data_IF_216496283387
#
_entry.id   IF_216496283387
#
_cell.length_a   1.000
_cell.length_b   1.000
_cell.length_c   1.000
_cell.angle_alpha   90.00
_cell.angle_beta   90.00
_cell.angle_gamma   90.00
#
_symmetry.space_group_name_H-M   'P 1'
#
loop_
_entity.id
_entity.type
_entity.pdbx_description
1 polymer ?
#
# COMPACT_ATOMS: atom_id res chain seq x y z
N UNK A 1 -5.56 25.38 -47.17
CA UNK A 1 -5.10 25.95 -45.82
C UNK A 1 -6.60 25.20 -44.65
N UNK A 2 -7.26 24.47 -45.45
CA UNK A 2 -8.35 24.07 -44.51
C UNK A 2 -8.22 22.28 -44.04
N UNK A 3 -7.13 21.97 -44.55
CA UNK A 3 -6.55 20.15 -44.09
C UNK A 3 -5.44 20.41 -42.89
N UNK A 4 -4.95 21.39 -42.61
CA UNK A 4 -4.29 21.42 -41.45
C UNK A 4 -4.91 21.25 -40.14
N UNK A 5 -6.37 22.71 -39.96
CA UNK A 5 -6.61 22.01 -38.97
C UNK A 5 -7.54 20.82 -38.61
N UNK A 6 -7.55 20.03 -39.16
CA UNK A 6 -8.68 18.67 -38.65
C UNK A 6 -7.53 17.81 -38.10
N UNK A 7 -6.76 18.09 -38.37
CA UNK A 7 -5.24 17.25 -37.62
C UNK A 7 -4.78 17.62 -36.97
N UNK A 8 -4.92 19.02 -36.16
CA UNK A 8 -4.99 19.43 -34.82
C UNK A 8 -5.72 19.04 -33.78
N UNK A 9 -7.04 18.91 -34.26
CA UNK A 9 -8.30 19.16 -33.53
C UNK A 9 -8.15 17.13 -33.07
N UNK A 10 -7.78 16.54 -33.57
CA UNK A 10 -8.10 14.54 -33.59
C UNK A 10 -6.64 14.75 -32.57
N UNK A 11 -5.57 15.50 -32.72
CA UNK A 11 -4.27 15.13 -31.75
C UNK A 11 -5.29 15.36 -29.89
N UNK A 12 -5.64 16.76 -29.91
CA UNK A 12 -6.19 17.21 -28.97
C UNK A 12 -6.95 16.77 -28.01
N UNK A 13 -7.78 16.23 -28.99
CA UNK A 13 -9.19 15.08 -28.62
C UNK A 13 -8.74 13.55 -27.88
N UNK A 14 -7.44 13.10 -28.50
CA UNK A 14 -6.78 11.91 -28.18
C UNK A 14 -6.14 12.18 -27.47
N UNK A 15 -5.29 13.43 -26.52
CA UNK A 15 -4.82 13.58 -25.48
C UNK A 15 -5.48 13.68 -24.39
N UNK A 16 -7.06 14.22 -24.59
CA UNK A 16 -8.19 14.53 -23.52
C UNK A 16 -8.29 12.93 -23.46
N UNK A 17 -8.96 12.13 -24.17
CA UNK A 17 -9.27 10.95 -23.89
C UNK A 17 -8.37 9.77 -23.22
N UNK A 18 -6.43 10.38 -23.57
CA UNK A 18 -5.94 9.36 -23.06
C UNK A 18 -5.96 9.97 -21.71
N UNK A 19 -5.96 11.20 -20.99
CA UNK A 19 -6.17 11.87 -19.75
C UNK A 19 -7.20 11.19 -19.20
N UNK A 20 -8.23 11.12 -19.65
CA UNK A 20 -9.25 10.98 -19.03
C UNK A 20 -9.55 9.35 -19.05
N UNK A 21 -8.86 8.33 -19.56
CA UNK A 21 -8.77 6.83 -19.36
C UNK A 21 -7.41 6.72 -18.01
N UNK A 22 -6.65 7.19 -17.94
CA UNK A 22 -5.46 7.28 -16.70
C UNK A 22 -5.85 7.66 -15.73
N UNK A 23 -6.94 8.77 -15.37
CA UNK A 23 -7.82 9.15 -14.03
C UNK A 23 -8.86 8.04 -13.92
N UNK A 24 -9.16 7.49 -14.61
CA UNK A 24 -10.03 6.39 -14.29
C UNK A 24 -9.35 5.59 -14.07
N UNK A 25 -8.02 4.78 -14.35
CA UNK A 25 -7.38 4.15 -13.98
C UNK A 25 -7.21 4.14 -12.66
N UNK A 26 -6.60 5.31 -12.46
CA UNK A 26 -5.94 6.13 -10.81
C UNK A 26 -7.09 5.67 -10.05
N UNK A 27 -8.25 6.35 -10.31
CA UNK A 27 -9.47 6.14 -9.28
C UNK A 27 -9.95 4.67 -9.16
N UNK A 28 -10.00 4.11 -9.90
CA UNK A 28 -9.64 2.22 -9.67
C UNK A 28 -8.70 1.78 -8.81
N UNK A 29 -7.86 1.84 -8.82
CA UNK A 29 -6.93 1.67 -8.32
C UNK A 29 -6.79 2.29 -6.60
N UNK A 30 -7.53 3.39 -6.19
CA UNK A 30 -7.81 4.11 -5.02
C UNK A 30 -8.93 3.48 -4.68
N UNK A 31 -9.86 3.20 -5.25
CA UNK A 31 -10.78 2.33 -4.96
C UNK A 31 -10.48 0.59 -4.25
N UNK A 32 -10.19 0.21 -5.23
CA UNK A 32 -9.61 -1.45 -4.84
C UNK A 32 -8.68 -1.18 -3.99
N UNK A 33 -7.65 -0.37 -3.66
CA UNK A 33 -6.97 -0.39 -2.69
C UNK A 33 -7.64 -0.09 -1.20
N UNK A 34 -8.66 0.49 -1.06
CA UNK A 34 -9.73 1.16 -0.04
C UNK A 34 -10.29 -0.30 0.22
N UNK A 35 -10.98 -0.98 -0.61
CA UNK A 35 -11.45 -2.49 -0.55
C UNK A 35 -10.50 -3.13 0.38
N UNK A 36 -9.30 -3.73 0.14
CA UNK A 36 -8.38 -4.21 1.06
C UNK A 36 -8.17 -3.74 1.72
N UNK A 37 -7.83 -2.36 2.01
CA UNK A 37 -7.31 -1.69 3.62
C UNK A 37 -8.56 -1.49 4.70
N UNK A 38 -9.98 -1.78 4.02
CA UNK A 38 -11.61 -2.18 4.40
C UNK A 38 -11.34 -3.69 5.90
N UNK A 39 -10.99 -4.87 4.79
CA UNK A 39 -10.79 -5.81 4.53
C UNK A 39 -9.65 -6.30 5.54
N UNK A 40 -8.96 -5.35 5.72
CA UNK A 40 -7.82 -5.78 6.77
C UNK A 40 -7.57 -5.32 8.23
N UNK A 41 -8.57 -3.69 8.02
CA UNK A 41 -8.93 -3.61 9.18
C UNK A 41 -10.17 -4.34 10.31
N UNK A 42 -10.70 -4.54 9.50
CA UNK A 42 -12.07 -5.72 10.26
C UNK A 42 -11.47 -6.92 10.72
N UNK A 43 -10.29 -7.23 10.52
CA UNK A 43 -9.87 -8.65 10.89
C UNK A 43 -8.76 -8.36 12.05
N UNK A 44 -8.36 -7.20 12.82
CA UNK A 44 -7.57 -6.98 13.72
C UNK A 44 -8.34 -6.55 14.93
N UNK A 45 -9.54 -6.88 14.91
CA UNK A 45 -10.46 -5.68 16.19
C UNK A 45 -11.02 -7.26 17.43
N UNK A 46 -10.37 -7.87 17.12
CA UNK A 46 -10.50 -9.20 18.17
C UNK A 46 -9.57 -9.72 18.90
N UNK A 47 -8.89 -8.83 20.13
CA UNK A 47 -7.77 -9.33 21.03
C UNK A 47 -8.63 -10.17 21.99
N UNK A 48 -9.22 -10.98 22.28
CA UNK A 48 -9.41 -11.90 23.42
C UNK A 48 -8.38 -12.26 24.06
N UNK A 49 -8.04 -11.84 25.20
CA UNK A 49 -6.61 -12.54 26.23
C UNK A 49 -7.52 -14.09 26.13
N UNK A 50 -7.15 -15.08 25.03
CA UNK A 50 -7.40 -16.55 25.34
C UNK A 50 -6.38 -17.01 26.26
N UNK A 51 -6.61 -17.83 26.93
CA UNK A 51 -5.53 -18.51 28.19
C UNK A 51 -5.24 -19.21 27.64
N UNK A 52 -3.77 -19.82 27.91
CA UNK A 52 -2.98 -20.59 26.89
C UNK A 52 -3.65 -22.05 26.80
N UNK A 53 -3.85 -22.69 25.76
CA UNK A 53 -4.14 -23.81 25.18
C UNK A 53 -3.70 -24.94 26.30
N UNK A 54 -4.63 -25.87 26.98
CA UNK A 54 -3.58 -26.66 27.76
C UNK A 54 -3.80 -27.74 26.85
N UNK A 55 -2.60 -28.20 27.06
CA UNK A 55 -2.02 -29.68 26.07
C UNK A 55 -1.39 -30.90 27.41
N UNK A 56 -1.91 -31.90 27.06
CA UNK A 56 -1.32 -32.83 27.32
C UNK A 56 0.54 -33.51 27.57
N UNK A 57 0.88 -33.87 28.30
CA UNK A 57 1.84 -34.02 28.58
C UNK A 57 2.50 -35.24 27.71
N UNK A 58 3.49 -34.99 26.77
CA UNK A 58 3.82 -35.65 25.60
C UNK A 58 3.26 -35.50 24.25
N UNK A 59 2.28 -34.49 23.88
CA UNK A 59 1.57 -34.35 22.85
C UNK A 59 1.61 -33.44 22.48
N UNK A 60 2.25 -33.41 20.87
CA UNK A 60 2.41 -32.43 20.10
C UNK A 60 1.36 -31.78 19.36
N UNK A 61 1.07 -30.68 19.46
CA UNK A 61 -0.21 -30.19 19.05
C UNK A 61 -0.35 -29.60 17.90
N UNK A 62 -1.39 -29.61 17.01
CA UNK A 62 -1.51 -29.07 15.50
C UNK A 62 -0.95 -27.51 15.64
N UNK A 63 -0.66 -27.49 14.61
CA UNK A 63 0.19 -26.37 13.89
C UNK A 63 -0.73 -24.83 14.92
N UNK A 64 -2.19 -24.60 14.74
CA UNK A 64 -2.93 -23.17 15.31
C UNK A 64 -2.81 -23.38 16.26
N UNK A 65 -2.77 -24.59 17.71
CA UNK A 65 -2.53 -24.70 18.84
C UNK A 65 -0.89 -23.94 19.01
N UNK A 66 0.10 -24.76 18.65
CA UNK A 66 1.26 -24.65 18.69
C UNK A 66 1.88 -23.07 18.21
N UNK A 67 1.05 -22.09 17.72
CA UNK A 67 1.56 -21.17 17.18
C UNK A 67 0.90 -20.17 18.51
N UNK A 68 -0.42 -20.39 19.01
CA UNK A 68 -1.31 -19.91 20.00
C UNK A 68 -0.45 -19.99 21.38
N UNK A 69 0.19 -21.37 21.81
CA UNK A 69 1.61 -21.31 22.67
C UNK A 69 2.96 -20.68 22.39
N UNK A 70 3.00 -20.49 21.08
CA UNK A 70 4.37 -19.90 20.97
C UNK A 70 3.90 -18.37 21.42
N UNK A 71 3.21 -17.49 20.80
CA UNK A 71 2.66 -16.52 20.99
C UNK A 71 2.37 -16.13 22.82
N UNK A 72 2.22 -17.00 23.71
CA UNK A 72 1.85 -16.69 24.75
C UNK A 72 3.70 -17.49 25.49
N UNK A 73 4.23 -17.90 24.94
CA UNK A 73 5.18 -18.30 25.77
C UNK A 73 6.81 -17.99 25.52
N UNK A 74 7.08 -17.67 23.82
CA UNK A 74 7.92 -16.57 23.72
C UNK A 74 7.95 -15.38 24.09
N UNK A 75 8.98 -14.58 24.35
CA UNK A 75 9.37 -13.46 24.47
C UNK A 75 9.35 -12.87 23.43
N UNK A 76 10.49 -13.37 22.20
CA UNK A 76 10.30 -12.70 20.91
C UNK A 76 9.13 -12.65 20.09
N UNK A 77 8.44 -13.72 20.64
CA UNK A 77 7.09 -13.10 19.76
C UNK A 77 6.14 -11.86 20.33
N UNK A 78 6.25 -11.79 21.93
CA UNK A 78 5.52 -10.94 22.23
C UNK A 78 6.02 -9.29 21.75
N UNK A 79 7.50 -9.47 22.22
CA UNK A 79 8.29 -8.23 21.43
C UNK A 79 8.03 -7.70 20.54
N UNK A 80 7.83 -8.71 19.55
CA UNK A 80 7.53 -8.42 17.96
C UNK A 80 5.98 -7.90 17.44
N UNK A 81 6.03 -8.77 18.32
CA UNK A 81 3.62 -8.39 18.34
C UNK A 81 3.51 -7.08 18.25
N UNK A 82 3.83 -6.40 20.18
CA UNK A 82 4.44 -4.85 20.39
C UNK A 82 4.63 -4.33 19.34
N UNK A 83 5.64 -4.48 18.47
CA UNK A 83 6.78 -3.43 17.71
C UNK A 83 5.86 -3.44 16.07
N UNK A 84 5.25 -4.84 15.85
CA UNK A 84 4.61 -4.72 14.72
C UNK A 84 3.32 -4.06 14.84
N UNK A 85 1.91 -4.01 16.06
CA UNK A 85 1.64 -3.06 16.35
C UNK A 85 1.76 -1.41 16.30
N UNK A 86 2.74 -1.46 17.14
CA UNK A 86 3.47 0.17 16.85
C UNK A 86 3.40 0.64 15.45
N UNK A 87 4.19 -0.13 14.67
CA UNK A 87 4.62 0.29 13.02
C UNK A 87 3.45 0.16 12.50
N UNK A 88 2.59 -0.93 12.66
CA UNK A 88 1.07 -0.55 11.62
C UNK A 88 0.50 0.46 12.24
N UNK A 89 0.30 1.44 13.73
CA UNK A 89 -0.60 2.68 13.73
C UNK A 89 0.31 3.69 13.15
N UNK A 90 1.56 3.86 13.11
CA UNK A 90 2.53 4.29 12.36
C UNK A 90 2.17 4.76 11.53
N UNK A 91 2.03 3.36 10.75
CA UNK A 91 1.40 3.21 9.15
C UNK A 91 0.58 4.30 8.49
N UNK A 92 -0.68 4.14 9.79
CA UNK A 92 -2.04 4.50 9.86
C UNK A 92 -2.16 6.14 10.02
N UNK A 93 -1.36 6.74 10.75
CA UNK A 93 -1.10 8.02 10.82
C UNK A 93 -0.32 8.93 9.51
N UNK A 94 0.57 7.76 9.36
CA UNK A 94 1.42 8.46 7.80
C UNK A 94 0.27 8.57 6.45
N UNK A 95 -0.47 7.53 6.39
CA UNK A 95 -1.60 7.21 5.34
C UNK A 95 -2.82 8.60 5.52
N UNK A 96 -3.03 8.64 7.04
CA UNK A 96 -3.78 9.84 7.42
C UNK A 96 -3.31 11.01 6.79
N UNK A 97 -2.65 11.44 7.41
CA UNK A 97 -1.24 12.59 6.90
C UNK A 97 -0.78 13.14 5.19
N UNK A 98 -0.85 12.12 4.95
CA UNK A 98 -0.63 11.34 3.07
C UNK A 98 -1.99 12.60 2.29
N UNK A 99 -3.06 11.78 2.96
CA UNK A 99 -4.60 11.91 2.34
C UNK A 99 -4.99 13.78 2.53
N UNK A 100 -4.57 13.99 4.13
CA UNK A 100 -4.96 15.23 3.77
C UNK A 100 -3.56 16.19 3.40
N UNK A 101 -2.80 16.03 2.96
CA UNK A 101 -1.37 16.66 1.78
C UNK A 101 -2.51 16.31 0.27
N UNK A 102 -2.62 15.45 0.05
CA UNK A 102 -3.10 15.12 -1.17
C UNK A 102 -4.51 16.15 -1.43
N UNK A 103 -5.35 16.40 -0.41
CA UNK A 103 -6.53 17.08 -0.48
C UNK A 103 -6.10 18.93 -0.26
N UNK A 104 -5.06 18.91 0.57
CA UNK A 104 -4.67 20.34 0.12
C UNK A 104 -4.03 20.50 -1.11
N UNK A 105 -3.22 19.47 -1.41
CA UNK A 105 -3.01 19.69 -2.97
C UNK A 105 -3.93 20.40 -4.38
N UNK A 106 -5.16 19.46 -4.12
CA UNK A 106 -5.93 19.51 -5.08
C UNK A 106 -6.65 21.03 -5.10
N UNK A 107 -6.77 21.24 -3.42
CA UNK A 107 -7.36 22.79 -2.83
C UNK A 107 -6.31 23.71 -4.01
N UNK A 108 -5.24 23.80 -3.35
CA UNK A 108 -3.99 24.58 -3.95
C UNK A 108 -4.36 24.64 -5.73
N UNK A 109 -4.19 23.62 -6.36
CA UNK A 109 -4.23 23.42 -7.80
C UNK A 109 -5.78 24.05 -8.03
N UNK A 110 -6.55 23.81 -7.53
CA UNK A 110 -8.16 24.52 -7.76
C UNK A 110 -7.44 26.24 -7.61
N UNK A 111 -7.68 26.41 -7.01
CA UNK A 111 -6.50 28.52 -6.18
C UNK A 111 -6.16 28.68 -7.48
N UNK A 112 -5.10 27.99 -8.06
CA UNK A 112 -4.07 28.32 -8.91
C UNK A 112 -4.83 28.53 -10.42
N UNK A 113 -5.71 27.46 -10.48
CA UNK A 113 -6.31 27.82 -12.22
C UNK A 113 -7.34 28.47 -12.13
N UNK A 114 -8.25 28.63 -10.69
CA UNK A 114 -8.83 30.20 -10.11
C UNK A 114 -8.36 31.34 -10.82
N UNK A 115 -7.31 31.50 -10.07
CA UNK A 115 -5.98 32.98 -10.72
C UNK A 115 -5.79 32.84 -12.11
N UNK A 116 -5.38 32.00 -12.98
CA UNK A 116 -4.90 31.95 -14.34
C UNK A 116 -6.30 32.11 -15.02
N UNK A 117 -7.52 31.67 -14.57
CA UNK A 117 -8.77 32.00 -15.22
C UNK A 117 -8.68 33.71 -15.24
N UNK A 118 -8.77 34.29 -14.16
CA UNK A 118 -8.78 35.61 -13.64
C UNK A 118 -7.55 36.65 -14.57
N UNK A 119 -6.38 35.96 -14.45
CA UNK A 119 -5.57 36.49 -15.46
C UNK A 119 -5.95 36.38 -16.72
N UNK A 120 -6.54 35.62 -17.52
CA UNK A 120 -6.33 35.60 -19.07
C UNK A 120 -7.94 36.00 -19.34
N UNK A 121 -9.12 36.24 -18.68
CA UNK A 121 -10.12 37.17 -18.49
C UNK A 121 -9.43 38.82 -18.86
N UNK A 122 -8.87 38.88 -18.11
CA UNK A 122 -8.55 40.48 -17.89
C UNK A 122 -7.36 40.45 -19.01
N UNK A 123 -6.73 39.85 -19.89
CA UNK A 123 -6.21 39.99 -20.84
C UNK A 123 -6.79 40.12 -21.84
N UNK A 124 -7.96 38.92 -21.94
CA UNK A 124 -8.88 39.51 -23.28
C UNK A 124 -10.05 40.38 -23.00
N UNK A 125 -10.34 40.96 -21.81
CA UNK A 125 -10.65 42.14 -22.01
C UNK A 125 -9.83 43.81 -22.39
N UNK A 126 -8.91 43.36 -22.01
CA UNK A 126 -7.75 44.09 -22.55
C UNK A 126 -7.36 44.49 -24.04
N UNK A 127 -7.42 43.32 -24.86
CA UNK A 127 -7.61 42.81 -25.98
C UNK A 127 -8.96 43.27 -26.82
N UNK A 128 -9.91 43.40 -26.39
CA UNK A 128 -11.36 43.32 -26.72
C UNK A 128 -11.44 45.20 -26.56
N UNK A 129 -10.75 45.98 -25.86
CA UNK A 129 -10.55 47.71 -25.50
C UNK A 129 -9.83 48.06 -26.60
N UNK A 130 -9.33 47.60 -27.45
CA UNK A 130 -8.97 48.20 -28.85
C UNK A 130 -8.06 49.76 -28.59
N UNK A 131 -7.09 49.56 -27.80
CA UNK A 131 -6.42 51.29 -27.53
C UNK A 131 -5.30 50.92 -27.60
N UNK A 132 -4.44 51.44 -28.06
CA UNK A 132 -3.07 51.25 -28.52
C UNK A 132 -1.85 52.01 -26.89
N UNK A 133 -2.75 51.75 -25.92
CA UNK A 133 -2.59 52.00 -24.65
C UNK A 133 -2.30 51.00 -23.73
N UNK A 134 -2.80 49.33 -24.03
CA UNK A 134 -2.69 48.32 -23.52
C UNK A 134 -1.70 47.28 -22.44
N UNK A 135 -0.80 48.14 -23.05
CA UNK A 135 0.47 46.99 -22.99
C UNK A 135 0.75 47.59 -20.63
N UNK A 136 -0.06 48.50 -20.70
CA UNK A 136 0.14 48.56 -18.62
C UNK A 136 0.02 47.41 -18.30
N UNK A 137 0.59 46.94 -17.01
CA UNK A 137 0.38 45.82 -16.33
C UNK A 137 -0.82 46.68 -15.20
N UNK A 138 -1.98 46.20 -15.04
CA UNK A 138 -2.76 46.91 -13.74
C UNK A 138 -2.25 46.25 -12.64
N UNK A 139 -2.65 47.42 -11.44
CA UNK A 139 -1.94 47.05 -10.59
C UNK A 139 -2.49 45.48 -9.69
N UNK A 140 -4.08 45.33 -10.07
CA UNK A 140 -4.64 43.79 -9.57
C UNK A 140 -4.17 42.42 -10.59
N UNK A 141 -3.10 43.09 -11.79
CA UNK A 141 -2.44 41.73 -12.35
C UNK A 141 -1.40 41.89 -11.89
N UNK A 142 -0.48 42.67 -11.76
CA UNK A 142 0.38 42.38 -10.38
C UNK A 142 0.50 41.70 -9.34
N UNK A 143 -0.65 41.81 -8.72
CA UNK A 143 -1.06 41.18 -7.07
C UNK A 143 -1.74 40.26 -7.31
N UNK A 144 -2.32 39.65 -8.58
CA UNK A 144 -2.54 38.18 -9.01
C UNK A 144 -1.64 36.98 -9.50
N UNK A 145 -0.64 37.77 -9.72
CA UNK A 145 0.88 37.24 -10.34
C UNK A 145 1.42 36.85 -9.40
N UNK A 146 1.68 37.82 -8.31
CA UNK A 146 2.06 37.62 -6.78
C UNK A 146 1.83 36.52 -6.45
N UNK A 147 -0.11 36.68 -6.07
CA UNK A 147 -1.08 35.39 -5.57
C UNK A 147 -0.42 33.98 -6.14
N UNK A 148 -0.27 34.24 -7.19
CA UNK A 148 -0.21 32.60 -8.39
C UNK A 148 1.23 32.14 -7.82
N UNK A 149 2.60 33.33 -7.82
CA UNK A 149 3.91 32.79 -7.75
C UNK A 149 3.41 31.98 -6.08
N UNK A 150 3.25 32.15 -5.20
CA UNK A 150 3.23 31.94 -4.24
C UNK A 150 2.69 31.07 -3.91
N UNK A 151 1.12 30.33 -4.74
CA UNK A 151 0.25 29.45 -4.66
C UNK A 151 0.98 28.00 -5.21
N UNK A 152 1.97 28.72 -6.07
CA UNK A 152 2.51 27.80 -7.29
C UNK A 152 3.92 26.89 -6.21
N UNK A 153 4.33 28.02 -5.90
CA UNK A 153 5.59 27.48 -4.49
C UNK A 153 4.94 26.49 -3.24
N UNK A 154 3.60 26.92 -2.38
CA UNK A 154 2.59 26.04 -1.55
C UNK A 154 2.73 25.03 -2.45
N UNK A 155 1.84 24.74 -3.68
CA UNK A 155 1.73 23.61 -3.95
C UNK A 155 2.82 22.64 -4.96
N UNK A 156 4.09 22.97 -5.20
CA UNK A 156 5.29 22.19 -5.16
C UNK A 156 5.31 21.41 -3.42
N UNK A 157 5.81 22.75 -2.60
CA UNK A 157 6.40 22.11 -1.18
C UNK A 157 5.09 21.02 -0.90
N UNK A 158 3.75 20.95 -1.25
CA UNK A 158 3.23 20.12 -0.54
C UNK A 158 3.31 18.47 -1.64
N UNK A 159 3.28 19.12 -2.66
CA UNK A 159 3.53 17.52 -3.67
C UNK A 159 5.00 16.98 -3.35
N UNK A 160 5.81 17.53 -2.69
CA UNK A 160 6.80 17.22 -2.22
C UNK A 160 6.60 16.37 -0.74
N UNK A 161 6.16 16.95 -0.13
CA UNK A 161 6.16 16.24 1.41
C UNK A 161 5.02 15.14 0.92
N UNK A 162 4.28 15.12 -0.22
CA UNK A 162 3.33 13.69 -0.27
C UNK A 162 4.15 12.92 -0.42
N UNK A 163 4.97 13.12 -1.64
CA UNK A 163 6.05 12.28 -2.31
C UNK A 163 6.99 11.69 -0.78
N UNK A 164 7.23 12.30 -0.17
CA UNK A 164 8.29 11.94 1.07
C UNK A 164 7.92 11.49 1.79
N UNK A 165 6.12 11.36 2.16
CA UNK A 165 5.27 10.64 3.06
C UNK A 165 5.18 9.04 2.46
N UNK A 166 5.01 9.57 0.85
CA UNK A 166 4.51 7.82 -0.38
C UNK A 166 5.70 7.25 -0.13
N UNK A 167 6.57 7.40 0.47
CA UNK A 167 8.08 6.67 -0.15
C UNK A 167 8.23 6.21 1.43
N UNK A 168 8.39 7.12 2.40
CA UNK A 168 7.97 6.06 3.99
C UNK A 168 7.20 5.32 3.90
N UNK A 169 5.85 5.18 3.79
CA UNK A 169 4.61 4.51 3.90
C UNK A 169 5.27 2.85 3.37
N UNK A 170 5.67 3.16 1.79
CA UNK A 170 6.01 2.03 1.23
C UNK A 170 7.13 1.74 2.12
N UNK A 171 8.18 2.00 2.52
CA UNK A 171 9.35 1.47 3.44
C UNK A 171 8.89 0.59 4.39
N UNK A 172 8.38 1.04 4.97
CA UNK A 172 7.63 1.06 6.38
C UNK A 172 6.60 -0.34 6.24
N UNK A 173 5.85 -0.33 5.58
CA UNK A 173 5.52 -1.38 4.76
C UNK A 173 5.91 -2.73 4.07
N UNK A 174 7.18 -2.01 3.24
CA UNK A 174 8.17 -3.66 3.48
C UNK A 174 8.90 -3.98 4.78
N UNK A 175 9.29 -3.02 5.38
CA UNK A 175 9.67 -3.78 6.43
C UNK A 175 8.53 -4.41 7.44
N UNK A 176 7.63 -3.69 7.65
CA UNK A 176 6.27 -4.83 8.51
C UNK A 176 6.47 -6.27 7.49
N UNK A 177 6.01 -6.28 6.30
CA UNK A 177 6.04 -7.57 6.11
C UNK A 177 7.50 -8.60 5.93
N UNK A 178 8.72 -7.91 6.30
CA UNK A 178 10.21 -8.89 6.76
C UNK A 178 9.88 -8.66 8.08
N UNK A 179 8.93 -8.19 9.04
CA UNK A 179 8.87 -8.49 10.28
C UNK A 179 8.04 -9.79 10.46
N UNK A 180 6.72 -9.58 9.55
CA UNK A 180 6.13 -10.86 9.45
C UNK A 180 6.63 -12.55 8.87
N UNK A 181 7.09 -12.10 7.97
CA UNK A 181 8.27 -13.14 7.37
C UNK A 181 9.29 -13.45 8.93
N UNK A 182 9.86 -13.23 9.63
CA UNK A 182 11.11 -13.62 9.92
C UNK A 182 10.29 -13.87 11.37
N UNK A 183 8.86 -13.75 12.00
CA UNK A 183 8.11 -13.57 13.16
C UNK A 183 8.09 -15.42 12.47
N UNK A 184 7.57 -15.71 11.28
CA UNK A 184 7.14 -16.79 11.04
C UNK A 184 8.05 -18.10 10.96
N UNK A 185 9.32 -17.41 10.81
CA UNK A 185 10.40 -18.70 10.78
C UNK A 185 11.27 -18.61 12.36
N UNK A 186 10.72 -17.13 12.87
CA UNK A 186 11.30 -18.36 14.75
C UNK A 186 10.13 -18.66 15.38
N UNK A 187 8.74 -19.07 14.83
CA UNK A 187 7.67 -19.68 14.74
C UNK A 187 8.30 -21.15 14.76
N UNK A 188 8.93 -21.26 13.43
CA UNK A 188 9.15 -22.41 13.18
C UNK A 188 10.24 -23.28 13.64
N UNK A 189 11.43 -22.51 14.07
CA UNK A 189 12.27 -22.59 14.59
C UNK A 189 12.05 -22.96 16.51
N UNK A 190 11.48 -22.56 17.02
CA UNK A 190 10.84 -22.73 18.18
C UNK A 190 10.05 -24.07 18.28
N UNK A 191 9.11 -23.71 17.35
CA UNK A 191 8.32 -25.68 17.35
C UNK A 191 9.28 -26.76 17.20
N UNK A 192 10.36 -26.63 16.12
CA UNK A 192 11.28 -27.47 16.07
C UNK A 192 12.25 -27.60 17.22
N UNK A 193 12.78 -26.40 18.11
CA UNK A 193 13.45 -27.11 19.04
C UNK A 193 12.52 -27.30 20.13
N UNK A 194 11.15 -27.09 20.30
CA UNK A 194 10.25 -27.95 21.50
C UNK A 194 10.05 -29.01 21.00
N UNK A 195 10.15 -29.68 19.98
CA UNK A 195 9.47 -30.63 19.71
C UNK A 195 10.17 -32.00 18.81
N UNK A 196 11.28 -31.67 18.45
CA UNK A 196 12.15 -32.10 17.66
C UNK A 196 11.68 -32.42 16.44
N UNK A 197 10.57 -31.81 16.01
CA UNK A 197 10.19 -32.35 14.36
C UNK A 197 9.61 -31.13 13.87
N UNK A 198 10.15 -31.20 12.59
CA UNK A 198 10.05 -29.93 12.06
C UNK A 198 8.22 -29.94 11.73
N UNK A 199 7.61 -28.14 11.18
CA UNK A 199 6.13 -27.97 11.66
C UNK A 199 5.60 -28.91 10.51
N UNK A 200 6.28 -28.80 8.80
CA UNK A 200 6.06 -29.68 7.61
C UNK A 200 5.67 -31.56 7.70
N UNK A 201 6.79 -31.70 8.66
CA UNK A 201 6.51 -33.27 9.06
C UNK A 201 5.68 -33.87 10.20
N UNK A 202 5.44 -32.67 11.31
CA UNK A 202 4.22 -32.75 12.28
C UNK A 202 3.08 -32.82 11.44
N UNK A 203 2.63 -31.73 10.46
CA UNK A 203 1.15 -31.59 9.58
C UNK A 203 1.17 -32.73 8.84
N UNK A 204 2.27 -33.26 7.85
CA UNK A 204 1.99 -34.52 7.35
C UNK A 204 1.52 -35.52 8.30
N UNK A 205 2.08 -35.99 9.07
CA UNK A 205 1.72 -37.16 10.51
C UNK A 205 0.49 -36.99 10.61
N UNK A 206 -0.30 -35.48 10.63
CA UNK A 206 -1.38 -35.42 11.19
C UNK A 206 -2.31 -35.75 10.46
N UNK A 207 -1.92 -34.93 9.27
CA UNK A 207 -2.67 -35.66 7.70
C UNK A 207 -2.97 -37.26 7.04
N UNK A 208 -1.66 -37.83 7.90
CA UNK A 208 -2.02 -38.90 7.08
C UNK A 208 -2.54 -40.42 8.33
N UNK A 209 -2.62 -39.60 9.80
CA UNK A 209 -3.43 -40.13 10.37
C UNK A 209 -4.76 -39.80 10.52
N UNK A 210 -5.14 -38.50 9.80
CA UNK A 210 -6.54 -38.06 10.08
C UNK A 210 -7.21 -38.74 8.73
N UNK A 211 -6.73 -38.93 7.76
CA UNK A 211 -7.37 -39.02 6.52
C UNK A 211 -6.72 -40.59 6.04
N UNK A 212 -5.86 -41.11 6.00
CA UNK A 212 -5.14 -42.84 5.90
C UNK A 212 -4.30 -42.33 4.57
N UNK A 213 -4.70 -41.71 4.41
CA UNK A 213 -4.00 -40.81 2.65
C UNK A 213 -2.45 -40.70 2.72
N UNK A 214 -1.89 -41.69 1.33
CA UNK A 214 -0.49 -41.58 1.27
C UNK A 214 -0.35 -40.75 0.25
N UNK A 215 0.06 -39.39 0.77
CA UNK A 215 0.50 -38.02 0.28
C UNK A 215 1.50 -37.93 -1.09
N UNK A 216 1.75 -38.95 -1.48
CA UNK A 216 2.36 -39.11 -3.12
C UNK A 216 1.71 -38.65 -4.40
N UNK A 217 -0.11 -38.73 -3.87
CA UNK A 217 -1.31 -38.82 -5.18
C UNK A 217 -1.82 -37.75 -4.80
N UNK A 218 -1.39 -36.99 -4.14
CA UNK A 218 -2.15 -35.35 -3.67
C UNK A 218 -1.42 -33.97 -4.33
N UNK A 219 -1.68 -33.78 -5.71
CA UNK A 219 -1.12 -32.85 -6.35
C UNK A 219 -2.34 -32.03 -7.06
N UNK A 220 -3.72 -32.64 -6.67
CA UNK A 220 -5.17 -32.39 -6.85
C UNK A 220 -6.09 -32.60 -6.29
N UNK A 221 -6.16 -32.22 -4.94
CA UNK A 221 -7.31 -32.09 -3.57
C UNK A 221 -7.58 -30.52 -3.49
N UNK A 222 -8.95 -30.28 -3.29
CA UNK A 222 -9.62 -28.61 -3.25
C UNK A 222 -8.67 -28.19 -1.91
N UNK A 223 -8.45 -27.79 -1.04
CA UNK A 223 -8.09 -26.82 -0.53
C UNK A 223 -9.20 -26.35 0.39
N UNK A 224 -9.60 -27.22 1.63
CA UNK A 224 -10.13 -26.82 3.06
C UNK A 224 -9.36 -25.59 3.07
N UNK A 225 -10.62 -24.06 2.64
CA UNK A 225 -10.05 -23.06 2.94
C UNK A 225 -10.21 -22.83 4.61
N UNK A 226 -8.86 -22.72 4.97
CA UNK A 226 -8.01 -21.98 6.06
C UNK A 226 -7.52 -20.31 6.28
N UNK A 227 -8.19 -19.23 6.62
CA UNK A 227 -7.51 -18.12 6.41
C UNK A 227 -6.14 -17.54 6.80
N UNK A 228 -5.96 -18.73 7.87
CA UNK A 228 -4.65 -18.26 8.87
C UNK A 228 -3.35 -18.92 7.54
N UNK A 229 -4.35 -20.31 7.37
CA UNK A 229 -2.85 -21.22 6.42
C UNK A 229 -3.07 -20.80 5.12
N UNK A 230 -3.53 -19.87 4.56
CA UNK A 230 -3.50 -19.38 3.13
C UNK A 230 -2.49 -17.93 3.58
N UNK A 231 -2.51 -16.94 4.51
CA UNK A 231 -1.88 -15.70 5.01
C UNK A 231 -0.77 -16.53 5.11
N UNK A 232 -0.29 -17.80 5.56
CA UNK A 232 1.07 -18.36 6.26
C UNK A 232 1.61 -18.83 4.49
N UNK A 233 0.91 -19.29 3.74
CA UNK A 233 1.48 -19.89 2.70
C UNK A 233 1.52 -18.49 1.63
N UNK A 234 0.71 -17.69 2.20
CA UNK A 234 1.01 -16.27 0.95
C UNK A 234 2.18 -15.45 1.51
N UNK A 235 2.43 -15.60 3.32
CA UNK A 235 3.67 -15.37 3.22
C UNK A 235 5.23 -16.08 2.74
N UNK A 236 5.02 -17.18 2.91
CA UNK A 236 5.70 -18.34 2.05
C UNK A 236 6.33 -18.04 0.99
N UNK A 237 5.39 -17.96 0.08
CA UNK A 237 5.79 -17.50 -1.17
C UNK A 237 6.32 -16.30 -1.34
N UNK A 238 5.86 -15.07 -0.81
CA UNK A 238 6.02 -13.61 -0.86
C UNK A 238 7.76 -14.01 -0.47
N UNK A 239 8.06 -14.70 0.57
CA UNK A 239 9.59 -14.67 1.17
C UNK A 239 10.40 -15.62 -0.40
N UNK A 240 9.49 -16.78 -1.01
CA UNK A 240 10.34 -17.07 -2.03
C UNK A 240 10.37 -16.31 -3.48
N UNK A 241 10.08 -15.07 -3.61
CA UNK A 241 9.91 -14.66 -4.66
C UNK A 241 10.53 -13.19 -4.56
N UNK A 242 10.76 -12.70 -2.94
CA UNK A 242 12.11 -12.04 -2.57
C UNK A 242 13.05 -12.25 -2.77
N UNK A 243 13.58 -14.03 -2.31
CA UNK A 243 14.70 -14.33 -2.34
C UNK A 243 14.93 -14.86 -3.97
N UNK A 244 14.54 -15.00 -4.54
CA UNK A 244 14.38 -15.53 -5.98
C UNK A 244 15.25 -14.08 -6.91
N UNK A 245 14.16 -12.77 -6.52
CA UNK A 245 14.62 -11.25 -6.85
C UNK A 245 16.07 -11.23 -6.34
N UNK A 246 15.92 -11.26 -5.03
CA UNK A 246 17.66 -10.88 -4.35
C UNK A 246 18.87 -11.98 -5.47
N UNK A 247 18.52 -12.74 -5.89
CA UNK A 247 19.34 -14.05 -5.92
C UNK A 247 19.59 -13.75 -7.99
N UNK A 248 18.44 -13.22 -8.41
CA UNK A 248 18.91 -12.34 -9.97
C UNK A 248 19.59 -11.15 -10.05
N UNK A 249 19.72 -10.29 -9.34
CA UNK A 249 20.19 -8.88 -8.53
C UNK A 249 21.73 -9.78 -8.65
N UNK A 250 22.00 -10.43 -7.90
CA UNK A 250 23.34 -11.06 -7.52
C UNK A 250 24.09 -11.18 -8.75
N UNK A 251 23.41 -12.06 -9.49
CA UNK A 251 23.47 -12.62 -10.86
C UNK A 251 23.77 -11.71 -12.33
N UNK A 252 23.39 -10.47 -11.74
CA UNK A 252 23.31 -9.03 -13.09
C UNK A 252 24.68 -8.28 -12.72
N UNK A 253 25.62 -8.52 -11.64
CA UNK A 253 26.65 -7.80 -11.12
C UNK A 253 27.65 -8.21 -11.25
#
# INVERSE_FOLDING_TARGET
>A
MIKKNKKEEKVDKNKEKEKKEEKKEEEKKEEEEKKEEENEEKKEEEVVEEQPPYIAEGVIPDKNTAFKLYKYESQYSKDTEKKMKEDIEKLKEQKNTARDLLEKSKELKNKIDEIKVKLSDKKQNKLNLADEMTNVIDEEEVKLLEELKIKKEEYKNIVKQFNDYKTQIHENKENLDLMKIKYVENFEKWFFQKYNVSLEEHELRLAKAKYGINIEDEKEKEKIYNPDEEAYMNAKRKIQTIKRAKKNEKNYK
#
